data_IF_278661291022
#
_entry.id   IF_278661291022
#
_cell.length_a   1.000
_cell.length_b   1.000
_cell.length_c   1.000
_cell.angle_alpha   90.00
_cell.angle_beta   90.00
_cell.angle_gamma   90.00
#
_symmetry.space_group_name_H-M   'P 1'
#
loop_
_entity.id
_entity.type
_entity.pdbx_description
1 polymer ?
#
# COMPACT_ATOMS: atom_id res chain seq x y z
N UNK A 1 -20.43 13.29 -76.06
CA UNK A 1 -19.31 13.65 -75.13
C UNK A 1 -18.98 12.60 -74.32
N UNK A 2 -17.84 11.98 -74.37
CA UNK A 2 -16.89 11.15 -73.50
C UNK A 2 -17.48 10.67 -72.38
N UNK A 3 -17.63 8.89 -72.43
CA UNK A 3 -17.71 8.34 -71.73
C UNK A 3 -15.79 8.02 -71.06
N UNK A 4 -16.09 8.54 -70.03
CA UNK A 4 -14.65 7.36 -69.37
C UNK A 4 -14.64 6.20 -68.73
N UNK A 5 -14.53 5.08 -69.48
CA UNK A 5 -14.08 3.55 -69.04
C UNK A 5 -13.28 3.19 -69.11
N UNK A 6 -11.84 3.65 -68.06
CA UNK A 6 -10.78 2.98 -67.85
C UNK A 6 -10.40 1.70 -67.39
N UNK A 7 -10.62 0.74 -67.92
CA UNK A 7 -10.01 -0.65 -66.92
C UNK A 7 -8.41 -0.75 -67.73
N UNK A 8 -7.84 -1.27 -66.52
CA UNK A 8 -6.83 -1.52 -66.55
C UNK A 8 -6.35 -3.14 -67.31
N UNK A 9 -5.98 -2.76 -68.99
CA UNK A 9 -5.86 -3.36 -69.73
C UNK A 9 -4.63 -4.76 -68.89
N UNK A 10 -4.97 -5.94 -68.99
CA UNK A 10 -4.43 -7.13 -68.44
C UNK A 10 -3.21 -7.58 -69.77
N UNK A 11 -2.10 -6.91 -69.36
CA UNK A 11 -1.15 -7.61 -70.49
C UNK A 11 -0.63 -8.91 -69.88
N UNK A 12 -1.89 -9.77 -70.62
CA UNK A 12 -1.27 -11.34 -70.15
C UNK A 12 0.33 -11.46 -71.22
N UNK A 13 1.24 -11.56 -70.78
CA UNK A 13 2.82 -11.92 -71.35
C UNK A 13 2.60 -13.75 -71.38
N UNK A 14 2.36 -13.75 -72.70
CA UNK A 14 2.56 -15.35 -72.90
C UNK A 14 4.27 -15.69 -72.32
N UNK A 15 3.68 -16.66 -71.62
CA UNK A 15 4.89 -17.48 -70.91
C UNK A 15 5.26 -18.13 -72.26
N UNK A 16 6.51 -17.53 -72.83
CA UNK A 16 7.47 -18.31 -73.84
C UNK A 16 7.94 -19.52 -73.42
N UNK A 17 7.67 -20.82 -73.70
CA UNK A 17 8.37 -21.71 -72.71
C UNK A 17 10.14 -21.83 -73.08
N UNK A 18 11.00 -21.30 -72.11
CA UNK A 18 11.91 -22.43 -72.13
C UNK A 18 12.07 -23.16 -72.52
N UNK A 19 12.60 -23.59 -73.73
CA UNK A 19 13.71 -25.23 -74.14
C UNK A 19 14.44 -24.98 -73.19
N UNK A 20 14.36 -26.04 -72.58
CA UNK A 20 15.75 -26.42 -71.49
C UNK A 20 16.33 -27.31 -72.85
N UNK A 21 17.32 -27.27 -72.45
CA UNK A 21 18.05 -28.66 -73.65
C UNK A 21 18.66 -29.54 -72.79
N UNK A 22 17.89 -30.73 -72.79
CA UNK A 22 18.42 -31.76 -72.48
C UNK A 22 19.53 -32.20 -73.09
N UNK A 23 21.18 -32.36 -71.94
CA UNK A 23 21.95 -32.67 -72.10
C UNK A 23 22.86 -31.37 -72.50
N UNK A 24 24.27 -31.00 -71.68
CA UNK A 24 24.93 -30.83 -71.87
C UNK A 24 25.88 -31.39 -70.63
N UNK A 25 26.61 -32.14 -70.87
CA UNK A 25 27.65 -32.75 -69.77
C UNK A 25 28.57 -31.44 -69.37
N UNK A 26 28.10 -30.54 -69.00
CA UNK A 26 29.08 -29.79 -68.18
C UNK A 26 29.89 -30.30 -66.84
N UNK A 27 30.84 -31.17 -66.87
CA UNK A 27 31.43 -31.38 -65.57
C UNK A 27 32.19 -30.14 -65.33
N UNK A 28 31.37 -29.79 -64.26
CA UNK A 28 31.47 -28.69 -63.21
C UNK A 28 33.09 -28.90 -62.59
N UNK A 29 34.00 -28.54 -62.61
CA UNK A 29 35.32 -28.59 -62.01
C UNK A 29 35.19 -27.64 -60.62
N UNK A 30 34.64 -27.92 -59.55
CA UNK A 30 34.51 -27.23 -58.30
C UNK A 30 35.91 -27.18 -58.14
N UNK A 31 36.74 -26.15 -58.43
CA UNK A 31 37.96 -25.80 -57.74
C UNK A 31 37.65 -26.30 -55.72
N UNK A 32 38.67 -26.80 -55.84
CA UNK A 32 38.50 -27.39 -54.07
C UNK A 32 38.48 -26.92 -52.85
N UNK A 33 37.52 -25.61 -53.25
CA UNK A 33 37.23 -24.94 -51.97
C UNK A 33 36.76 -25.83 -51.27
N UNK A 34 37.97 -26.17 -49.95
CA UNK A 34 37.29 -27.05 -48.83
C UNK A 34 35.81 -26.48 -47.99
N UNK A 35 35.52 -27.50 -47.68
CA UNK A 35 34.40 -27.78 -46.52
C UNK A 35 33.64 -26.38 -46.80
N UNK A 36 32.52 -25.50 -47.30
CA UNK A 36 31.79 -24.63 -46.28
C UNK A 36 32.44 -24.18 -44.99
N UNK A 37 32.79 -23.05 -44.64
CA UNK A 37 33.32 -22.57 -42.91
C UNK A 37 32.25 -22.43 -42.49
N UNK A 38 31.27 -23.84 -41.76
CA UNK A 38 30.29 -23.80 -40.88
C UNK A 38 30.47 -23.03 -38.97
N UNK A 39 30.49 -22.27 -39.48
CA UNK A 39 30.68 -21.06 -38.11
C UNK A 39 29.80 -21.44 -37.23
N UNK A 40 30.25 -22.02 -35.67
CA UNK A 40 29.36 -22.37 -35.26
C UNK A 40 27.71 -21.16 -34.97
N UNK A 41 26.64 -21.67 -34.94
CA UNK A 41 25.75 -20.74 -34.84
C UNK A 41 25.74 -20.32 -33.30
N UNK A 42 26.36 -18.80 -33.06
CA UNK A 42 26.14 -18.57 -31.88
C UNK A 42 25.06 -18.04 -31.63
N UNK A 43 23.93 -18.37 -31.16
CA UNK A 43 23.05 -17.52 -30.17
C UNK A 43 22.85 -16.78 -29.23
N UNK A 44 23.17 -15.70 -30.02
CA UNK A 44 23.21 -14.30 -29.25
C UNK A 44 22.12 -14.55 -27.84
N UNK A 45 21.86 -14.88 -26.49
CA UNK A 45 21.22 -15.02 -26.28
C UNK A 45 21.61 -13.55 -25.52
N UNK A 46 20.30 -12.59 -25.82
CA UNK A 46 19.84 -11.38 -25.19
C UNK A 46 19.57 -11.59 -23.63
N UNK A 47 20.62 -11.31 -22.66
CA UNK A 47 20.08 -11.53 -21.52
C UNK A 47 18.90 -10.28 -20.92
N UNK A 48 17.87 -10.88 -21.06
CA UNK A 48 16.50 -9.97 -20.52
C UNK A 48 17.11 -9.46 -19.26
N UNK A 49 17.01 -8.13 -19.00
CA UNK A 49 17.22 -7.72 -17.60
C UNK A 49 16.27 -8.01 -16.83
N UNK A 50 16.76 -8.82 -15.73
CA UNK A 50 15.31 -9.15 -14.63
C UNK A 50 14.48 -8.49 -13.81
N UNK A 51 13.10 -8.41 -13.64
CA UNK A 51 12.21 -7.60 -12.67
C UNK A 51 13.28 -7.39 -11.60
N UNK A 52 14.04 -8.13 -10.92
CA UNK A 52 15.11 -8.09 -9.78
C UNK A 52 16.49 -6.80 -9.54
N UNK A 53 16.95 -7.51 -10.99
CA UNK A 53 17.50 -6.17 -11.13
C UNK A 53 17.17 -5.19 -11.44
N UNK A 54 16.06 -4.62 -12.09
CA UNK A 54 15.58 -3.33 -12.63
C UNK A 54 15.02 -3.02 -11.58
N UNK A 55 14.60 -4.02 -10.34
CA UNK A 55 13.95 -2.81 -8.80
C UNK A 55 15.35 -3.00 -7.99
N UNK A 56 16.91 -3.30 -8.43
CA UNK A 56 17.53 -3.12 -7.81
C UNK A 56 18.47 -1.69 -8.12
N UNK A 57 18.43 -1.51 -9.28
CA UNK A 57 18.71 -0.42 -9.82
C UNK A 57 18.08 0.82 -9.37
N UNK A 58 16.49 0.69 -9.46
CA UNK A 58 15.37 1.55 -9.38
C UNK A 58 15.56 1.96 -7.49
N UNK A 59 16.38 1.17 -6.80
CA UNK A 59 16.21 1.70 -5.56
C UNK A 59 17.41 2.11 -5.51
N UNK A 60 18.61 1.84 -5.92
CA UNK A 60 19.80 2.53 -5.54
C UNK A 60 19.41 3.84 -6.59
N UNK A 61 18.95 4.16 -7.19
CA UNK A 61 18.60 5.74 -7.94
C UNK A 61 17.68 6.37 -7.07
N UNK A 62 16.56 5.81 -6.36
CA UNK A 62 15.88 6.19 -5.12
C UNK A 62 17.08 7.04 -4.08
N UNK A 63 17.69 5.83 -3.92
CA UNK A 63 18.44 6.02 -2.79
C UNK A 63 19.83 7.47 -3.02
N UNK A 64 20.03 7.46 -4.05
CA UNK A 64 21.49 8.49 -3.91
C UNK A 64 20.55 9.75 -4.25
N UNK A 65 19.34 10.00 -3.85
CA UNK A 65 18.50 11.43 -4.54
C UNK A 65 18.28 12.03 -2.98
N UNK A 66 17.89 12.96 -3.03
CA UNK A 66 17.80 13.76 -1.92
C UNK A 66 16.15 13.65 -1.27
N UNK A 67 16.38 13.87 -0.61
CA UNK A 67 14.08 13.61 0.41
C UNK A 67 13.69 14.74 -0.06
N UNK A 68 13.76 15.58 -1.58
CA UNK A 68 12.42 16.37 -1.34
C UNK A 68 11.62 15.62 -2.52
N UNK A 69 10.54 16.00 -2.28
CA UNK A 69 9.69 15.42 -3.29
C UNK A 69 9.72 15.24 -4.48
N UNK A 70 9.84 16.75 -4.91
CA UNK A 70 10.53 17.00 -6.73
C UNK A 70 11.36 16.30 -7.47
N UNK A 71 12.20 15.78 -6.61
CA UNK A 71 13.49 15.23 -7.22
C UNK A 71 12.95 13.61 -7.31
N UNK A 72 12.62 13.24 -6.41
CA UNK A 72 12.19 11.67 -6.19
C UNK A 72 11.30 11.22 -7.35
N UNK A 73 9.67 12.14 -7.31
CA UNK A 73 8.93 12.19 -8.13
C UNK A 73 9.39 11.88 -9.70
N UNK A 74 10.54 13.00 -9.49
CA UNK A 74 10.96 13.53 -11.34
C UNK A 74 11.76 12.10 -11.39
N UNK A 75 12.60 11.70 -10.76
CA UNK A 75 13.05 10.13 -10.92
C UNK A 75 12.46 9.32 -11.45
N UNK A 76 11.30 9.44 -10.59
CA UNK A 76 9.94 7.63 -10.51
C UNK A 76 9.38 7.93 -11.82
N UNK A 77 9.38 9.38 -12.09
CA UNK A 77 8.84 9.74 -13.66
C UNK A 77 9.60 9.75 -14.75
N UNK A 78 10.67 10.15 -14.69
CA UNK A 78 11.57 9.46 -15.76
C UNK A 78 12.10 8.30 -15.91
N UNK A 79 11.95 7.20 -14.86
CA UNK A 79 11.79 6.44 -14.98
C UNK A 79 10.85 5.11 -15.75
N UNK A 80 9.78 5.72 -15.16
CA UNK A 80 8.09 5.12 -16.15
C UNK A 80 8.48 5.54 -17.46
N UNK A 81 8.78 6.61 -18.26
CA UNK A 81 8.63 7.41 -19.38
C UNK A 81 9.84 6.22 -20.29
N UNK A 82 10.56 5.79 -19.31
CA UNK A 82 11.29 4.67 -20.35
C UNK A 82 10.92 3.04 -20.45
N UNK A 83 9.52 2.96 -19.89
CA UNK A 83 9.15 1.79 -19.74
C UNK A 83 7.64 2.04 -20.19
N UNK A 84 7.40 0.97 -21.49
CA UNK A 84 6.41 0.41 -22.03
C UNK A 84 4.94 0.32 -21.55
N UNK A 85 4.96 -0.02 -20.30
CA UNK A 85 3.75 -0.42 -19.35
C UNK A 85 4.61 -0.38 -17.69
N UNK A 86 3.00 0.49 -17.34
CA UNK A 86 3.65 0.90 -15.92
C UNK A 86 4.30 0.19 -14.89
N UNK A 87 5.66 0.09 -14.43
CA UNK A 87 6.42 -1.15 -14.01
C UNK A 87 5.98 -1.62 -12.17
N UNK A 88 4.90 -2.04 -12.61
CA UNK A 88 4.21 -2.41 -10.94
C UNK A 88 5.02 -3.11 -10.29
N UNK A 89 5.19 -4.41 -10.93
CA UNK A 89 5.70 -5.36 -10.21
C UNK A 89 7.52 -5.03 -9.90
N UNK A 90 7.79 -4.13 -10.59
CA UNK A 90 9.45 -4.09 -10.35
C UNK A 90 9.05 -2.61 -9.02
N UNK A 91 8.15 -2.10 -9.49
CA UNK A 91 7.98 -1.14 -7.92
C UNK A 91 7.52 -2.06 -6.70
N UNK A 92 6.80 -2.84 -6.37
CA UNK A 92 6.31 -3.57 -5.62
C UNK A 92 8.04 -4.16 -4.56
N UNK A 93 8.23 -5.09 -5.89
CA UNK A 93 10.27 -5.65 -5.65
C UNK A 93 10.50 -4.34 -4.74
N UNK A 94 10.72 -2.89 -5.89
CA UNK A 94 11.66 -1.97 -5.01
C UNK A 94 11.21 -1.74 -3.32
N UNK A 95 9.68 -2.18 -3.37
CA UNK A 95 9.22 -1.29 -1.90
C UNK A 95 9.20 -2.28 -0.84
N UNK A 96 9.33 -3.63 -1.42
CA UNK A 96 9.96 -4.54 -0.28
C UNK A 96 11.23 -4.93 -0.01
N UNK A 97 11.96 -4.32 -0.90
CA UNK A 97 13.58 -4.23 -0.64
C UNK A 97 13.83 -2.57 0.05
N UNK A 98 13.28 -1.58 -0.05
CA UNK A 98 12.74 -0.80 1.08
C UNK A 98 12.65 -0.62 2.62
N UNK A 99 11.53 -1.57 2.14
CA UNK A 99 11.05 -2.50 3.66
C UNK A 99 11.68 -2.47 4.65
N UNK A 100 12.67 -3.39 4.03
CA UNK A 100 13.50 -4.66 4.57
C UNK A 100 14.58 -3.72 5.15
N UNK A 101 15.44 -2.55 4.07
CA UNK A 101 16.48 -1.99 4.71
C UNK A 101 15.87 -1.03 5.81
N UNK A 102 14.22 -0.79 5.82
CA UNK A 102 13.51 0.37 6.99
C UNK A 102 14.01 1.40 6.45
N UNK A 103 14.03 2.20 4.81
CA UNK A 103 14.27 3.51 4.65
C UNK A 103 12.47 4.01 4.33
N UNK A 104 11.91 4.25 5.72
CA UNK A 104 10.63 4.74 5.62
C UNK A 104 10.23 5.70 5.34
N UNK A 105 11.13 6.95 4.87
CA UNK A 105 10.65 8.11 4.00
C UNK A 105 10.48 7.47 2.98
N UNK A 106 11.74 6.68 2.08
CA UNK A 106 11.57 6.30 0.74
C UNK A 106 10.38 5.43 0.20
N UNK A 107 9.93 4.26 1.23
CA UNK A 107 8.83 3.78 1.21
C UNK A 107 7.32 4.45 1.29
N UNK A 108 7.27 5.52 1.93
CA UNK A 108 6.27 6.69 1.59
C UNK A 108 5.98 7.43 0.46
N UNK A 109 7.80 7.91 0.23
CA UNK A 109 7.45 8.46 -1.11
C UNK A 109 6.94 8.07 -2.28
N UNK A 110 8.02 6.95 -2.25
CA UNK A 110 7.35 6.04 -3.67
C UNK A 110 5.46 5.36 -3.78
N UNK A 111 5.61 4.74 -2.42
CA UNK A 111 3.73 4.60 -2.23
C UNK A 111 3.11 5.86 -2.48
N UNK A 112 3.28 7.06 -2.15
CA UNK A 112 2.29 7.89 -2.22
C UNK A 112 2.71 8.17 -3.54
N UNK A 113 3.58 8.36 -4.49
CA UNK A 113 3.99 8.67 -5.66
C UNK A 113 3.24 7.49 -6.91
N UNK A 114 2.88 6.22 -6.18
CA UNK A 114 2.47 5.38 -7.25
C UNK A 114 0.43 5.27 -7.09
N UNK A 115 0.51 5.72 -6.09
CA UNK A 115 -1.11 5.79 -5.89
C UNK A 115 -1.36 7.57 -6.77
N UNK A 116 -0.72 8.34 -6.70
CA UNK A 116 -0.98 9.64 -7.17
C UNK A 116 -1.26 9.41 -9.11
N UNK A 117 -0.78 8.17 -9.42
CA UNK A 117 -0.64 8.21 -10.62
C UNK A 117 -1.85 6.84 -10.80
N UNK A 118 -2.52 7.07 -9.93
CA UNK A 118 -4.15 5.88 -10.19
C UNK A 118 -3.65 4.49 -10.05
N UNK A 119 -2.13 4.09 -10.08
CA UNK A 119 -1.54 2.91 -9.99
C UNK A 119 -1.72 2.26 -8.33
N UNK A 120 -1.78 0.93 -8.61
CA UNK A 120 -1.42 -0.32 -7.09
C UNK A 120 -2.42 0.39 -6.03
N UNK A 121 -3.56 0.91 -6.31
CA UNK A 121 -4.72 0.77 -5.14
C UNK A 121 -5.22 -0.39 -4.83
N UNK A 122 -4.49 -0.70 -4.38
CA UNK A 122 -4.57 -2.33 -3.56
C UNK A 122 -4.48 -2.02 -1.64
N UNK A 123 -5.47 -3.28 -1.20
CA UNK A 123 -5.26 -3.19 0.12
C UNK A 123 -3.91 -3.25 0.91
N UNK A 124 -2.83 -4.07 0.11
CA UNK A 124 -1.66 -4.27 0.53
C UNK A 124 -0.77 -3.15 0.36
N UNK A 125 -1.14 -2.01 -0.46
CA UNK A 125 -0.68 -0.68 -0.93
C UNK A 125 -1.16 0.07 0.50
N UNK A 126 -1.64 0.46 0.70
CA UNK A 126 -2.80 1.21 2.01
C UNK A 126 -1.93 0.34 3.44
N UNK A 127 -1.88 -0.36 3.62
CA UNK A 127 -1.23 -0.97 4.61
C UNK A 127 -0.38 -0.87 4.61
N UNK A 128 0.89 -1.05 3.75
CA UNK A 128 2.13 -0.53 3.76
C UNK A 128 2.48 1.04 3.88
N UNK A 129 1.92 1.89 3.39
CA UNK A 129 1.88 3.14 3.62
C UNK A 129 1.01 3.20 5.06
N UNK A 130 0.61 2.64 5.75
CA UNK A 130 0.21 3.12 7.44
C UNK A 130 1.47 2.47 8.20
N UNK A 131 1.88 1.51 7.75
CA UNK A 131 2.86 0.85 8.24
C UNK A 131 4.37 1.44 8.11
N UNK A 132 4.26 2.36 6.80
CA UNK A 132 5.59 3.04 6.74
C UNK A 132 5.31 4.95 7.33
N UNK A 133 4.05 5.11 7.33
CA UNK A 133 4.03 6.21 8.27
C UNK A 133 4.03 6.44 9.93
N UNK A 134 3.58 5.42 10.49
CA UNK A 134 3.96 4.56 11.74
C UNK A 134 5.03 4.09 11.85
N UNK A 135 6.18 3.80 11.16
CA UNK A 135 7.74 3.89 11.75
C UNK A 135 8.56 5.34 11.12
N UNK A 136 8.08 5.85 10.55
CA UNK A 136 8.52 6.88 10.42
C UNK A 136 8.10 7.97 11.20
N UNK A 137 7.23 7.80 12.74
CA UNK A 137 6.60 8.73 13.65
C UNK A 137 5.35 9.52 12.81
N UNK A 138 5.51 9.63 11.90
CA UNK A 138 4.13 10.45 11.38
C UNK A 138 2.85 9.51 11.53
N UNK A 139 2.46 9.73 12.71
CA UNK A 139 0.79 9.44 13.45
C UNK A 139 0.03 9.51 12.75
N UNK A 140 0.00 11.23 12.66
CA UNK A 140 -1.34 11.80 12.48
C UNK A 140 -1.87 11.57 10.94
N UNK A 141 -0.82 11.22 10.06
CA UNK A 141 -0.83 11.20 9.20
C UNK A 141 -1.52 9.78 8.67
N UNK A 142 -1.19 9.05 9.70
CA UNK A 142 -1.06 7.48 9.93
C UNK A 142 -2.72 7.18 10.27
N UNK A 143 -3.37 7.60 11.08
CA UNK A 143 -4.27 8.35 11.75
C UNK A 143 -5.34 8.49 10.28
N UNK A 144 -5.24 9.93 9.33
CA UNK A 144 -6.26 10.45 8.68
C UNK A 144 -6.13 9.44 7.26
N UNK A 145 -5.44 9.09 6.97
CA UNK A 145 -5.05 7.76 6.55
C UNK A 145 -6.16 6.51 6.95
N UNK A 146 -6.04 6.31 7.90
CA UNK A 146 -6.73 5.13 8.27
C UNK A 146 -8.55 5.34 8.91
N UNK A 147 -8.82 6.19 9.11
CA UNK A 147 -9.94 6.98 9.13
C UNK A 147 -10.94 7.33 7.85
N UNK A 148 -9.99 7.86 6.80
CA UNK A 148 -10.45 7.70 5.15
C UNK A 148 -10.60 6.38 5.03
N UNK A 149 -9.83 5.28 5.14
CA UNK A 149 -10.03 4.00 4.74
C UNK A 149 -11.49 3.14 5.37
N UNK A 150 -11.10 3.69 6.99
CA UNK A 150 -12.54 3.05 7.40
C UNK A 150 -13.98 3.26 6.79
N UNK A 151 -14.04 4.45 6.53
CA UNK A 151 -15.14 5.32 6.02
C UNK A 151 -15.46 4.80 4.77
N UNK A 152 -14.12 4.60 3.85
CA UNK A 152 -14.62 4.01 2.45
C UNK A 152 -14.61 2.93 2.50
N UNK A 153 -14.45 1.69 3.13
CA UNK A 153 -14.72 0.55 3.16
C UNK A 153 -15.23 -0.16 4.03
N UNK A 154 -15.56 0.33 5.37
CA UNK A 154 -16.65 0.07 6.57
C UNK A 154 -16.36 -1.84 6.69
N UNK A 155 -17.16 -2.35 6.72
CA UNK A 155 -17.10 -3.57 6.66
C UNK A 155 -16.21 -4.75 5.44
N UNK A 156 -15.60 -4.31 4.46
CA UNK A 156 -14.85 -4.60 3.65
C UNK A 156 -12.96 -4.41 4.23
N UNK A 157 -12.55 -3.74 4.99
CA UNK A 157 -11.57 -3.41 5.87
C UNK A 157 -10.77 -4.84 6.15
N UNK A 158 -9.57 -5.39 5.81
CA UNK A 158 -8.81 -6.56 6.32
C UNK A 158 -8.48 -6.42 7.95
N UNK A 159 -9.02 -7.79 8.44
CA UNK A 159 -8.53 -7.61 9.95
C UNK A 159 -7.26 -6.85 10.40
N UNK A 160 -5.96 -7.17 9.37
CA UNK A 160 -4.51 -7.03 9.63
C UNK A 160 -4.92 -5.74 9.65
N UNK A 161 -5.92 -5.10 9.16
CA UNK A 161 -5.08 -2.99 9.81
C UNK A 161 -5.67 -2.89 10.91
N UNK A 162 -7.18 -3.43 11.52
CA UNK A 162 -7.46 -3.40 13.06
C UNK A 162 -6.41 -3.72 14.15
N UNK A 163 -6.02 -4.73 13.38
CA UNK A 163 -4.77 -5.31 14.15
C UNK A 163 -3.37 -4.41 14.43
N UNK A 164 -3.49 -4.22 13.70
CA UNK A 164 -2.47 -3.29 13.25
C UNK A 164 -2.49 -1.76 13.84
N UNK A 165 -3.43 -1.42 14.02
CA UNK A 165 -3.73 0.08 14.50
C UNK A 165 -3.97 -0.16 16.19
N UNK A 166 -4.27 -0.84 16.66
CA UNK A 166 -4.63 -1.40 18.06
C UNK A 166 -3.10 -1.52 18.18
N UNK A 167 -2.05 -2.34 18.09
CA UNK A 167 -1.05 -2.32 18.33
C UNK A 167 0.24 -1.43 18.15
N UNK A 168 -0.58 -0.03 17.08
CA UNK A 168 0.14 1.21 17.21
C UNK A 168 -0.27 2.08 18.60
N UNK A 169 -1.60 2.10 18.91
CA UNK A 169 -1.86 2.85 19.63
C UNK A 169 -1.43 2.18 21.44
N UNK A 170 -1.59 0.85 21.40
CA UNK A 170 -0.78 0.25 22.49
C UNK A 170 0.42 0.80 22.68
N UNK A 171 1.25 0.87 21.82
CA UNK A 171 2.67 1.11 21.79
C UNK A 171 3.21 2.65 22.15
N UNK A 172 2.10 3.41 21.98
CA UNK A 172 1.94 4.60 22.01
C UNK A 172 1.35 5.51 23.74
N UNK A 173 0.88 4.11 24.16
CA UNK A 173 -0.07 4.49 25.64
C UNK A 173 -1.42 5.11 25.60
N UNK A 174 -1.98 5.26 24.20
CA UNK A 174 -3.27 5.62 23.87
C UNK A 174 -4.30 4.60 24.00
N UNK A 175 -4.48 4.29 25.16
CA UNK A 175 -5.17 3.15 25.31
C UNK A 175 -6.89 3.38 25.06
N UNK A 176 -7.18 4.67 25.05
CA UNK A 176 -8.31 5.71 24.73
C UNK A 176 -8.95 4.71 22.93
N UNK A 177 -8.22 5.09 22.26
CA UNK A 177 -8.44 4.64 20.77
C UNK A 177 -8.10 3.94 20.42
N UNK A 178 -7.52 2.93 21.50
CA UNK A 178 -6.94 1.47 21.40
C UNK A 178 -8.63 0.90 21.72
N UNK A 179 -9.38 1.38 22.31
CA UNK A 179 -10.45 0.91 22.88
C UNK A 179 -11.41 1.28 22.07
N UNK A 180 -11.77 2.06 21.35
CA UNK A 180 -12.46 2.64 20.28
C UNK A 180 -12.07 1.43 19.27
N UNK A 181 -11.02 1.18 18.68
CA UNK A 181 -10.97 0.47 17.91
C UNK A 181 -11.14 -0.70 17.66
N UNK A 182 -11.13 -1.32 19.01
CA UNK A 182 -11.46 -2.49 19.54
C UNK A 182 -13.08 -2.93 19.62
N UNK A 183 -13.76 -1.91 19.90
CA UNK A 183 -15.07 -1.42 19.80
C UNK A 183 -15.98 -2.03 18.59
N UNK A 184 -14.67 -1.01 17.35
CA UNK A 184 -15.31 -1.21 16.21
C UNK A 184 -15.37 -2.54 15.60
N UNK A 185 -14.61 -3.30 16.17
CA UNK A 185 -14.19 -4.78 16.07
C UNK A 185 -15.76 -5.29 15.96
N UNK A 186 -15.65 -4.88 17.48
CA UNK A 186 -17.15 -6.04 17.70
C UNK A 186 -18.68 -5.74 17.16
N UNK A 187 -18.50 -4.46 16.79
CA UNK A 187 -19.58 -3.50 16.08
C UNK A 187 -19.60 -4.27 14.72
N UNK A 188 -18.35 -4.10 14.05
CA UNK A 188 -18.46 -5.19 12.85
C UNK A 188 -18.44 -6.30 12.72
N UNK A 189 -19.00 -7.23 13.74
CA UNK A 189 -18.81 -8.30 14.26
C UNK A 189 -17.79 -9.05 13.66
N UNK A 190 -16.80 -8.63 13.92
CA UNK A 190 -15.53 -9.50 13.55
C UNK A 190 -15.04 -10.30 14.83
N UNK A 191 -14.14 -11.11 14.43
CA UNK A 191 -13.63 -12.20 15.91
C UNK A 191 -12.04 -11.51 15.97
N UNK A 192 -11.71 -10.70 17.16
CA UNK A 192 -10.82 -10.28 17.44
C UNK A 192 -9.43 -11.50 17.34
N UNK A 193 -8.29 -10.49 16.74
CA UNK A 193 -7.09 -11.72 17.05
C UNK A 193 -6.83 -12.06 18.61
N UNK A 194 -6.03 -13.50 18.84
CA UNK A 194 -5.84 -13.56 20.04
C UNK A 194 -4.32 -12.76 20.93
N UNK A 195 -4.00 -11.96 19.41
CA UNK A 195 -2.79 -10.61 20.14
C UNK A 195 -3.48 -9.53 19.80
N UNK A 196 -4.78 -9.34 19.87
CA UNK A 196 -5.56 -8.10 19.92
C UNK A 196 -5.91 -8.65 21.31
N UNK A 197 -5.95 -9.37 21.60
CA UNK A 197 -7.42 -9.81 22.98
C UNK A 197 -6.36 -9.85 24.01
N UNK A 198 -4.77 -10.25 23.77
CA UNK A 198 -3.72 -9.99 24.83
C UNK A 198 -3.55 -8.64 25.49
N UNK A 199 -3.56 -7.73 24.05
CA UNK A 199 -3.04 -6.64 23.96
C UNK A 199 -4.42 -5.74 24.76
N UNK A 200 -5.58 -5.80 24.15
CA UNK A 200 -6.19 -5.23 24.87
C UNK A 200 -6.70 -5.71 26.21
N UNK A 201 -6.47 -6.49 26.70
CA UNK A 201 -6.57 -7.52 28.32
C UNK A 201 -5.32 -7.09 28.93
N UNK A 202 -4.06 -6.86 28.64
CA UNK A 202 -2.88 -6.42 28.96
C UNK A 202 -3.18 -4.54 29.81
N UNK A 203 -3.66 -3.99 28.75
CA UNK A 203 -4.10 -2.57 29.00
C UNK A 203 -5.29 -2.09 30.08
N UNK A 204 -6.22 -3.42 29.73
CA UNK A 204 -7.00 -3.11 31.05
C UNK A 204 -6.59 -3.62 32.50
N UNK A 205 -5.86 -4.71 32.76
CA UNK A 205 -4.61 -4.94 33.41
C UNK A 205 -3.63 -3.36 33.97
N UNK A 206 -3.35 -2.78 33.45
CA UNK A 206 -2.75 -1.40 33.60
C UNK A 206 -3.36 -0.40 33.98
N UNK A 207 -4.95 -0.60 33.40
CA UNK A 207 -5.73 0.05 33.74
C UNK A 207 -6.21 0.05 35.85
N UNK A 208 -6.19 -0.81 35.98
CA UNK A 208 -6.86 -1.54 36.94
C UNK A 208 -8.23 -1.87 36.70
N UNK A 209 -8.80 -2.27 35.45
CA UNK A 209 -9.81 -3.08 35.09
C UNK A 209 -10.16 -4.30 34.98
N UNK A 210 -9.54 -4.67 36.23
CA UNK A 210 -9.65 -6.46 36.24
C UNK A 210 -11.47 -7.09 36.05
N UNK A 211 -12.03 -6.55 36.31
CA UNK A 211 -13.54 -6.92 36.00
C UNK A 211 -13.80 -7.04 34.23
N UNK A 212 -13.42 -5.73 33.65
CA UNK A 212 -13.01 -5.66 32.02
C UNK A 212 -12.19 -7.17 31.35
N UNK A 213 -11.23 -7.01 32.10
CA UNK A 213 -10.31 -8.22 31.67
C UNK A 213 -11.22 -9.57 32.05
N UNK A 214 -11.93 -9.94 32.88
CA UNK A 214 -11.98 -11.33 33.07
C UNK A 214 -13.34 -11.26 32.38
N UNK A 215 -14.26 -10.49 31.76
CA UNK A 215 -15.16 -10.46 30.89
C UNK A 215 -14.72 -10.27 29.38
N UNK A 216 -13.50 -10.09 28.96
CA UNK A 216 -12.98 -10.05 28.09
C UNK A 216 -12.45 -11.61 27.44
N UNK A 217 -11.74 -12.13 28.42
CA UNK A 217 -11.43 -13.17 28.40
C UNK A 217 -12.19 -14.65 28.56
N UNK A 218 -13.12 -14.16 29.09
CA UNK A 218 -14.53 -15.25 29.34
C UNK A 218 -14.97 -15.11 27.58
N UNK A 219 -15.55 -14.08 27.03
CA UNK A 219 -15.99 -14.17 25.86
C UNK A 219 -14.84 -14.56 24.48
N UNK A 220 -13.94 -14.28 25.06
CA UNK A 220 -12.84 -14.89 23.96
C UNK A 220 -11.50 -15.69 24.37
N UNK A 221 -12.39 -17.10 25.12
CA UNK A 221 -10.79 -17.79 25.27
C UNK A 221 -9.69 -18.18 24.36
N UNK A 222 -8.79 -18.28 24.71
CA UNK A 222 -7.22 -18.54 24.23
C UNK A 222 -7.64 -20.12 22.90
N UNK A 223 -7.38 -20.47 22.02
CA UNK A 223 -7.73 -21.75 21.42
C UNK A 223 -6.97 -22.62 22.27
N UNK A 224 -7.40 -23.70 22.52
CA UNK A 224 -6.98 -24.84 23.50
C UNK A 224 -5.99 -25.90 22.07
N UNK A 225 -5.97 -25.73 20.79
CA UNK A 225 -5.56 -26.84 19.88
C UNK A 225 -5.23 -25.79 18.53
N UNK A 226 -3.65 -26.08 18.02
CA UNK A 226 -3.08 -25.16 17.29
C UNK A 226 -2.95 -26.34 16.47
N UNK A 227 -2.89 -26.40 14.56
CA UNK A 227 -2.17 -26.88 13.43
C UNK A 227 -0.99 -26.49 13.44
N UNK A 228 -0.07 -27.70 13.71
CA UNK A 228 1.38 -27.16 12.97
C UNK A 228 1.46 -28.52 12.12
N UNK A 229 2.53 -28.10 10.87
CA UNK A 229 2.88 -28.82 10.09
C UNK A 229 4.35 -29.50 10.82
N UNK A 230 4.17 -31.03 10.91
CA UNK A 230 5.38 -31.73 11.26
C UNK A 230 5.86 -32.85 9.83
N UNK A 231 6.77 -32.28 9.25
CA UNK A 231 7.35 -33.25 8.22
C UNK A 231 6.30 -33.39 7.38
N UNK A 232 5.69 -32.08 6.70
CA UNK A 232 5.01 -32.14 5.94
C UNK A 232 3.21 -32.81 6.29
N UNK A 233 3.02 -33.06 7.62
CA UNK A 233 1.90 -33.57 7.67
C UNK A 233 1.50 -32.69 8.69
N UNK A 234 0.35 -31.72 8.61
CA UNK A 234 -0.91 -31.54 9.73
C UNK A 234 -1.30 -32.58 10.86
N UNK A 235 -0.69 -31.91 12.27
CA UNK A 235 -0.83 -32.35 13.53
C UNK A 235 -1.41 -31.33 14.24
N UNK A 236 -2.61 -32.01 15.01
CA UNK A 236 -3.27 -31.09 15.66
C UNK A 236 -2.51 -31.14 17.05
N UNK A 237 -1.78 -30.48 17.64
CA UNK A 237 -0.86 -30.07 19.08
C UNK A 237 -2.20 -28.84 19.93
N UNK A 238 -2.32 -29.69 21.24
CA UNK A 238 -2.74 -28.64 22.34
C UNK A 238 -2.01 -27.83 22.23
N UNK A 239 -2.52 -26.62 22.68
CA UNK A 239 -1.60 -25.22 22.61
C UNK A 239 -1.60 -25.42 24.23
N UNK A 240 -0.02 -25.67 24.50
CA UNK A 240 0.42 -25.40 26.13
C UNK A 240 0.16 -23.52 26.45
N UNK A 241 -0.87 -23.02 26.95
CA UNK A 241 -1.50 -22.40 27.51
C UNK A 241 0.01 -21.79 28.92
N UNK A 242 0.95 -20.34 28.27
CA UNK A 242 1.75 -20.23 29.16
C UNK A 242 1.23 -19.85 30.49
N UNK A 243 0.49 -20.32 30.88
CA UNK A 243 -0.34 -20.48 32.12
C UNK A 243 0.40 -20.13 33.33
N UNK A 244 1.47 -18.95 33.31
CA UNK A 244 2.71 -18.95 34.32
C UNK A 244 2.45 -17.66 35.36
N UNK A 245 1.68 -16.89 34.64
CA UNK A 245 0.85 -15.10 35.38
C UNK A 245 -0.82 -14.98 35.76
N UNK A 246 -1.61 -16.27 35.49
CA UNK A 246 -2.69 -15.86 34.97
C UNK A 246 -3.35 -16.56 36.50
N UNK A 247 -2.20 -17.72 36.87
CA UNK A 247 -2.82 -18.36 38.18
C UNK A 247 -2.70 -18.14 39.64
N UNK A 248 -2.26 -16.83 39.61
CA UNK A 248 -1.85 -16.19 41.06
C UNK A 248 -3.11 -15.64 41.52
N UNK A 249 -3.42 -15.12 40.62
CA UNK A 249 -4.97 -13.96 40.76
C UNK A 249 -6.74 -14.68 41.05
N UNK A 250 -6.41 -15.75 40.31
CA UNK A 250 -7.90 -16.86 40.43
C UNK A 250 -7.64 -17.22 41.95
N UNK A 251 -6.33 -17.82 42.42
CA UNK A 251 -6.19 -18.48 43.36
C UNK A 251 -6.60 -17.67 44.79
N UNK A 252 -6.31 -16.21 44.75
CA UNK A 252 -6.70 -15.19 45.54
C UNK A 252 -8.75 -14.76 45.48
N UNK A 253 -8.75 -15.04 44.67
CA UNK A 253 -10.73 -15.19 44.96
C UNK A 253 -10.94 -16.00 45.54
N UNK A 254 -10.57 -17.46 45.02
CA UNK A 254 -11.42 -18.23 45.83
C UNK A 254 -11.37 -18.39 47.25
N UNK A 255 -10.36 -17.21 47.78
CA UNK A 255 -10.45 -17.85 49.43
C UNK A 255 -11.05 -16.47 49.56
N UNK A 256 -12.13 -15.93 48.59
CA UNK A 256 -13.22 -15.00 49.64
C UNK A 256 -14.78 -16.37 49.12
N UNK A 257 -15.10 -16.50 50.14
CA UNK A 257 -16.79 -17.16 49.97
C UNK A 257 -17.13 -16.52 49.52
N UNK A 258 -18.26 -16.34 48.30
CA UNK A 258 -19.83 -16.15 48.42
C UNK A 258 -20.87 -17.24 48.40
N UNK A 259 -21.76 -17.43 49.24
CA UNK A 259 -22.80 -18.02 49.28
C UNK A 259 -23.37 -19.10 47.86
N UNK A 260 -23.83 -20.05 47.85
CA UNK A 260 -24.78 -20.65 47.48
C UNK A 260 -25.80 -20.76 46.16
N UNK A 261 -25.75 -21.60 45.16
CA UNK A 261 -26.58 -21.93 44.45
C UNK A 261 -27.02 -21.25 42.75
N UNK A 262 -26.81 -22.20 42.25
CA UNK A 262 -27.51 -22.10 41.16
C UNK A 262 -26.87 -23.41 39.96
N UNK A 263 -27.32 -24.94 40.06
CA UNK A 263 -27.09 -25.86 38.76
C UNK A 263 -28.26 -25.38 37.55
N UNK A 264 -26.98 -25.40 36.44
CA UNK A 264 -27.64 -26.32 35.67
C UNK A 264 -26.69 -26.66 34.33
N UNK A 265 -27.30 -27.50 33.53
CA UNK A 265 -26.87 -28.82 32.71
C UNK A 265 -27.03 -27.72 31.11
N UNK A 266 -26.14 -27.90 30.43
CA UNK A 266 -26.25 -28.60 28.80
C UNK A 266 -25.04 -28.77 28.03
N UNK A 267 -24.19 -29.61 27.36
CA UNK A 267 -24.85 -30.73 26.65
C UNK A 267 -24.67 -30.15 25.20
N UNK A 268 -23.33 -30.14 24.66
CA UNK A 268 -22.94 -30.63 23.18
C UNK A 268 -23.94 -30.57 21.98
N UNK A 269 -23.25 -29.45 21.16
CA UNK A 269 -23.37 -30.19 19.57
C UNK A 269 -23.05 -28.91 18.54
N UNK A 270 -21.84 -29.07 18.02
CA UNK A 270 -21.63 -29.10 16.41
C UNK A 270 -21.25 -27.92 15.77
N UNK A 271 -20.27 -27.76 14.84
CA UNK A 271 -20.03 -27.40 13.96
C UNK A 271 -20.53 -25.92 13.51
N UNK A 272 -19.30 -25.53 12.81
CA UNK A 272 -18.70 -25.05 11.71
C UNK A 272 -17.14 -23.97 11.87
N UNK A 273 -15.98 -24.21 11.81
CA UNK A 273 -15.27 -24.09 10.23
C UNK A 273 -15.25 -22.79 9.75
N UNK A 274 -14.20 -21.80 9.95
CA UNK A 274 -12.88 -21.85 9.68
C UNK A 274 -12.07 -20.69 9.98
N UNK A 275 -10.80 -20.92 9.80
CA UNK A 275 -9.21 -20.62 10.34
C UNK A 275 -9.12 -19.89 9.16
N UNK A 276 -8.08 -18.46 9.16
CA UNK A 276 -6.76 -18.19 8.38
C UNK A 276 -6.21 -18.14 9.63
N UNK A 277 -4.96 -18.38 9.43
CA UNK A 277 -3.77 -18.42 10.41
C UNK A 277 -2.64 -18.00 8.84
N UNK A 278 -1.57 -16.80 9.64
CA UNK A 278 -0.97 -15.99 8.70
C UNK A 278 0.21 -16.79 8.56
N UNK A 279 0.67 -17.91 7.44
CA UNK A 279 1.77 -17.42 6.69
C UNK A 279 1.58 -18.88 5.19
N UNK A 280 1.02 -18.05 4.05
CA UNK A 280 1.39 -18.66 3.06
C UNK A 280 1.81 -17.17 2.11
N UNK A 281 2.96 -17.27 1.91
CA UNK A 281 3.58 -16.62 1.01
C UNK A 281 2.85 -16.79 -0.36
N UNK A 282 2.77 -15.43 -1.13
CA UNK A 282 2.28 -15.18 -2.40
C UNK A 282 1.51 -16.13 -3.23
N UNK A 283 0.20 -15.85 -3.60
CA UNK A 283 -0.94 -16.13 -4.29
C UNK A 283 -2.17 -15.50 -4.22
N UNK A 284 -2.82 -14.49 -3.70
CA UNK A 284 -4.08 -13.69 -3.71
C UNK A 284 -3.78 -12.28 -4.55
N UNK A 285 -3.48 -13.06 -6.51
CA UNK A 285 -4.33 -12.00 -7.33
C UNK A 285 -5.61 -12.07 -7.31
N UNK A 286 -6.60 -12.00 -6.48
CA UNK A 286 -7.69 -11.79 -6.80
C UNK A 286 -8.21 -9.95 -7.62
N UNK A 287 -8.52 -9.97 -8.45
CA UNK A 287 -8.80 -9.25 -9.41
C UNK A 287 -10.30 -8.60 -8.89
N UNK A 288 -10.56 -7.74 -7.81
CA UNK A 288 -11.92 -7.31 -7.54
C UNK A 288 -11.22 -6.19 -8.16
N UNK A 289 -11.81 -5.96 -9.85
CA UNK A 289 -11.76 -4.46 -10.23
C UNK A 289 -13.38 -4.37 -9.81
N UNK A 290 -13.31 -3.02 -9.30
CA UNK A 290 -14.86 -2.99 -8.99
C UNK A 290 -14.67 -1.02 -9.04
N UNK A 291 -15.56 -0.47 -9.54
CA UNK A 291 -15.90 0.06 -10.24
C UNK A 291 -15.50 1.68 -9.90
N UNK A 292 -15.47 2.42 -11.22
CA UNK A 292 -14.43 3.69 -11.19
C UNK A 292 -15.19 5.16 -10.95
N UNK A 293 -16.11 5.12 -10.00
CA UNK A 293 -16.67 6.46 -9.77
C UNK A 293 -16.19 6.84 -8.62
N UNK A 294 -15.93 7.98 -8.40
CA UNK A 294 -15.17 9.12 -7.23
C UNK A 294 -14.18 8.70 -6.82
N UNK A 295 -12.81 9.04 -7.47
CA UNK A 295 -11.53 8.85 -6.77
C UNK A 295 -10.79 10.07 -7.70
N UNK A 296 -12.09 11.42 -7.92
CA UNK A 296 -11.33 12.55 -7.99
C UNK A 296 -10.97 13.08 -6.73
N UNK A 297 -11.18 13.07 -5.81
CA UNK A 297 -11.39 14.00 -4.48
C UNK A 297 -10.04 14.05 -3.51
N UNK A 298 -9.94 12.54 -3.58
CA UNK A 298 -8.58 12.31 -2.60
C UNK A 298 -7.39 12.96 -3.26
N UNK A 299 -7.39 13.51 -4.33
CA UNK A 299 -5.44 14.29 -5.14
C UNK A 299 -5.36 15.60 -4.65
N UNK A 300 -6.75 16.67 -4.60
CA UNK A 300 -6.47 17.82 -4.36
C UNK A 300 -6.25 18.24 -2.74
N UNK A 301 -6.07 17.84 -1.56
CA UNK A 301 -6.20 17.89 -0.13
C UNK A 301 -4.91 17.53 0.37
N UNK A 302 -3.73 16.30 -0.61
CA UNK A 302 -2.64 15.96 -0.34
C UNK A 302 -1.34 17.03 -1.21
N UNK A 303 -2.02 18.00 -1.69
CA UNK A 303 -0.93 18.66 -2.30
C UNK A 303 -0.67 20.01 -1.82
N UNK A 304 -1.54 20.51 -0.90
CA UNK A 304 -1.38 21.41 -0.61
C UNK A 304 -0.40 21.70 1.63
N UNK A 305 -0.22 20.85 1.94
CA UNK A 305 -0.21 20.69 3.10
C UNK A 305 1.80 20.90 3.50
N UNK A 306 2.36 20.03 2.40
CA UNK A 306 3.88 20.40 2.33
C UNK A 306 4.94 21.28 2.19
N UNK A 307 3.88 22.40 2.47
CA UNK A 307 4.65 23.79 1.68
C UNK A 307 4.91 25.05 3.45
N UNK A 308 4.59 24.14 4.81
CA UNK A 308 4.96 24.97 5.87
C UNK A 308 6.02 24.19 6.84
N UNK A 309 7.29 24.38 6.68
CA UNK A 309 8.15 23.87 7.60
C UNK A 309 9.90 24.50 7.18
N UNK A 310 9.90 25.57 7.47
CA UNK A 310 10.90 26.63 7.85
C UNK A 310 11.16 27.56 6.97
N UNK A 311 10.02 28.78 7.70
CA UNK A 311 10.73 30.18 7.39
C UNK A 311 10.71 30.72 8.81
N UNK A 312 11.28 31.11 9.43
CA UNK A 312 11.91 31.88 10.62
C UNK A 312 10.72 33.02 10.71
N UNK A 313 9.99 32.75 12.11
CA UNK A 313 9.01 33.41 12.58
C UNK A 313 9.41 34.83 12.88
N UNK A 314 10.65 35.45 12.85
CA UNK A 314 11.00 36.30 13.22
C UNK A 314 11.01 37.69 12.43
N UNK A 315 11.45 37.54 11.30
CA UNK A 315 11.07 38.27 10.12
C UNK A 315 9.77 39.03 9.55
N UNK A 316 8.53 38.01 9.53
CA UNK A 316 7.19 38.60 9.23
C UNK A 316 6.74 39.59 10.95
N UNK A 317 7.54 39.93 11.41
CA UNK A 317 7.04 40.80 12.42
C UNK A 317 7.59 42.33 12.36
N UNK A 318 8.59 42.50 11.06
CA UNK A 318 9.48 43.70 10.95
C UNK A 318 8.90 44.75 9.64
N UNK A 319 8.39 43.60 9.01
CA UNK A 319 7.60 44.22 7.67
C UNK A 319 6.30 44.36 7.71
N UNK A 320 5.00 44.45 8.95
CA UNK A 320 3.90 44.46 9.40
C UNK A 320 4.07 46.36 9.98
N UNK A 321 5.26 46.54 10.61
CA UNK A 321 5.15 47.52 11.06
C UNK A 321 5.44 48.71 10.08
N UNK A 322 6.88 48.43 9.19
CA UNK A 322 6.60 49.49 7.88
C UNK A 322 5.41 49.57 7.15
N UNK A 323 4.26 48.96 6.82
CA UNK A 323 3.43 49.17 5.97
C UNK A 323 2.20 49.88 6.92
N UNK A 324 2.21 49.81 8.16
CA UNK A 324 1.20 50.63 8.87
C UNK A 324 2.19 52.09 8.77
N UNK A 325 2.93 52.28 9.15
CA UNK A 325 3.43 53.74 8.99
C UNK A 325 2.82 54.73 7.40
N UNK A 326 3.17 54.10 6.24
CA UNK A 326 2.80 54.73 5.21
C UNK A 326 1.31 54.62 4.89
N UNK A 327 0.52 53.90 5.53
CA UNK A 327 -0.72 54.07 5.32
C UNK A 327 -1.59 55.61 5.99
N UNK A 328 -0.45 56.38 7.19
CA UNK A 328 -1.46 57.37 7.92
C UNK A 328 -0.85 58.33 7.79
N UNK A 329 0.33 58.32 6.31
CA UNK A 329 0.66 59.92 5.60
C UNK A 329 -0.15 60.07 4.47
N UNK A 330 -0.86 59.27 4.20
CA UNK A 330 -2.27 59.82 3.28
C UNK A 330 -3.32 60.18 3.21
N UNK A 331 -3.72 60.73 4.56
CA UNK A 331 -4.78 61.25 5.01
C UNK A 331 -4.56 62.57 5.35
N UNK A 332 -3.56 63.25 5.02
CA UNK A 332 -3.60 64.98 5.40
C UNK A 332 -3.45 65.97 4.32
N UNK A 333 -3.68 65.60 3.08
CA UNK A 333 -3.72 66.57 2.06
C UNK A 333 -5.00 66.26 0.86
N UNK A 334 -6.05 67.01 1.88
CA UNK A 334 -7.15 67.73 0.25
C UNK A 334 -7.73 68.13 1.63
N UNK A 335 -8.07 68.74 2.18
CA UNK A 335 -9.41 70.16 2.40
C UNK A 335 -9.13 70.96 1.81
N UNK A 336 -9.88 71.11 0.56
CA UNK A 336 -10.37 72.71 0.66
C UNK A 336 -11.67 72.90 -0.11
N UNK A 337 -12.71 73.62 -0.28
CA UNK A 337 -13.64 73.78 -1.55
C UNK A 337 -15.16 73.61 -1.54
N UNK A 338 -15.71 74.32 -0.90
CA UNK A 338 -17.24 74.35 -1.36
C UNK A 338 -18.60 73.83 -0.88
N UNK A 339 -19.25 73.68 0.14
CA UNK A 339 -20.54 74.10 -0.08
C UNK A 339 -21.84 73.33 -0.10
N UNK A 340 -22.52 73.43 0.74
CA UNK A 340 -24.24 72.31 0.25
C UNK A 340 -25.03 73.25 -0.42
N UNK A 341 -26.25 72.33 -1.07
CA UNK A 341 -27.46 73.01 -1.43
C UNK A 341 -28.25 72.04 -1.18
N UNK A 342 -29.39 71.98 -0.54
CA UNK A 342 -30.88 71.06 0.18
C UNK A 342 -31.42 70.10 -0.82
N UNK A 343 -32.43 69.28 -0.47
CA UNK A 343 -33.45 69.01 -0.93
C UNK A 343 -33.70 68.50 -2.56
N UNK A 344 -33.86 67.12 -2.45
CA UNK A 344 -35.43 66.15 -2.43
C UNK A 344 -35.19 65.31 -2.37
#
# INVERSE_FOLDING_TARGET
MLALTDSPLLIAKTFEIIKIPASTRGTVVCAAKGPRPRYPRVWKTNKKIGTISKSEKLVKSIKELSNVKEEVYGALDSYVAWELEFPLITVKKALKTLEFEQEWKRVIQVTKWMLSKGQGKTMGSYFTLINALVNDDRLDEAEELWTKLLMQYMESLPRRFFDKMISVYRKKGMHEKMFEIFADIEELAMRPSVSTVAMVGEAFKELGMLDKYHKLHAKYPPPQWEYRYSRGKRIKVKVQSQSTQVNTWTKRLENVEPDSDLNNNYRSSEETSEMIDDQQLEQDNDGTSMELEQISDINENYISEETSGIIDDEQLRQDADLTSMELEQISDSSYDIMEPILDV
#
